data_IF_041851607459
#
_entry.id   IF_041851607459
#
_cell.length_a   1.000
_cell.length_b   1.000
_cell.length_c   1.000
_cell.angle_alpha   90.00
_cell.angle_beta   90.00
_cell.angle_gamma   90.00
#
_symmetry.space_group_name_H-M   'P 1'
#
loop_
_entity.id
_entity.type
_entity.pdbx_description
1 polymer ?
#
# COMPACT_ATOMS: atom_id res chain seq x y z
N UNK A 1 -18.80 -13.99 -24.18
CA UNK A 1 -18.65 -12.88 -24.59
C UNK A 1 -17.35 -12.61 -23.56
N UNK A 2 -16.23 -12.60 -24.48
CA UNK A 2 -14.77 -12.40 -23.77
C UNK A 2 -15.06 -10.80 -23.07
N UNK A 3 -15.34 -10.78 -21.97
CA UNK A 3 -14.94 -9.71 -20.98
C UNK A 3 -14.24 -8.12 -21.27
N UNK A 4 -14.20 -7.82 -20.73
CA UNK A 4 -13.24 -6.21 -21.00
C UNK A 4 -12.06 -6.86 -20.50
N UNK A 5 -10.47 -6.78 -20.89
CA UNK A 5 -9.42 -7.07 -20.18
C UNK A 5 -8.20 -6.62 -21.11
N UNK A 6 -7.31 -5.80 -20.44
CA UNK A 6 -6.03 -5.31 -21.33
C UNK A 6 -4.65 -6.41 -21.35
N UNK A 7 -4.22 -6.70 -22.54
CA UNK A 7 -2.51 -7.41 -21.95
C UNK A 7 -1.77 -6.46 -21.24
N UNK A 8 -1.38 -6.98 -21.26
CA UNK A 8 0.23 -6.60 -20.71
C UNK A 8 0.92 -5.98 -21.48
N UNK A 9 1.05 -6.48 -22.91
CA UNK A 9 1.65 -5.70 -23.50
C UNK A 9 0.74 -5.70 -25.06
N UNK A 10 0.55 -5.12 -26.39
CA UNK A 10 -0.01 -5.27 -27.51
C UNK A 10 1.15 -6.43 -28.56
N UNK A 11 2.33 -6.42 -28.54
CA UNK A 11 3.05 -7.26 -29.21
C UNK A 11 2.72 -9.14 -29.46
N UNK A 12 2.49 -9.46 -28.20
CA UNK A 12 2.81 -10.83 -27.89
C UNK A 12 1.71 -11.65 -27.77
N UNK A 13 0.53 -11.07 -27.69
CA UNK A 13 -1.15 -11.62 -27.09
C UNK A 13 -1.14 -12.13 -26.06
N UNK A 14 -0.30 -11.77 -25.21
CA UNK A 14 -0.14 -11.63 -23.59
C UNK A 14 -1.38 -11.84 -23.03
N UNK A 15 -2.33 -12.64 -22.32
CA UNK A 15 -3.44 -12.85 -21.50
C UNK A 15 -3.95 -11.89 -20.66
N UNK A 16 -4.92 -11.93 -19.99
CA UNK A 16 -5.43 -10.89 -18.81
C UNK A 16 -4.72 -11.12 -17.32
N UNK A 17 -4.32 -10.34 -16.76
CA UNK A 17 -3.39 -10.30 -16.02
C UNK A 17 -3.31 -8.80 -14.81
N UNK A 18 -3.14 -8.93 -13.52
CA UNK A 18 -3.75 -8.50 -12.26
C UNK A 18 -3.12 -6.77 -12.89
N UNK A 19 -1.61 -6.88 -12.76
CA UNK A 19 -0.53 -6.21 -12.75
C UNK A 19 -1.26 -4.50 -13.80
N UNK A 20 -1.98 -5.20 -15.30
CA UNK A 20 -2.42 -4.08 -15.64
C UNK A 20 -4.46 -3.86 -15.90
N UNK A 21 -4.84 -4.79 -15.45
CA UNK A 21 -6.17 -4.70 -14.95
C UNK A 21 -6.53 -4.14 -13.58
N UNK A 22 -5.89 -4.40 -12.35
CA UNK A 22 -6.05 -3.63 -11.43
C UNK A 22 -5.88 -2.25 -11.21
N UNK A 23 -4.94 -1.46 -11.74
CA UNK A 23 -4.44 -0.23 -12.23
C UNK A 23 -5.11 0.58 -12.73
N UNK A 24 -6.04 -0.36 -14.14
CA UNK A 24 -7.26 0.02 -15.00
C UNK A 24 -8.62 0.27 -14.60
N UNK A 25 -9.09 -0.36 -13.35
CA UNK A 25 -10.38 -0.43 -13.28
C UNK A 25 -10.01 0.80 -12.08
N UNK A 26 -9.07 1.04 -10.85
CA UNK A 26 -8.77 1.58 -10.02
C UNK A 26 -8.42 3.18 -10.76
N UNK A 27 -7.84 3.35 -12.22
CA UNK A 27 -8.12 4.78 -12.59
C UNK A 27 -9.10 4.93 -13.22
N UNK A 28 -9.97 3.95 -13.77
CA UNK A 28 -11.48 4.16 -14.17
C UNK A 28 -12.31 4.64 -13.07
N UNK A 29 -12.50 4.49 -12.43
CA UNK A 29 -12.88 4.71 -11.08
C UNK A 29 -12.91 6.21 -10.56
N UNK A 30 -11.44 6.54 -10.43
CA UNK A 30 -10.78 8.01 -10.06
C UNK A 30 -11.10 8.67 -11.50
N UNK A 31 -10.94 8.07 -12.36
CA UNK A 31 -12.01 8.95 -13.79
C UNK A 31 -13.25 9.67 -13.65
N UNK A 32 -13.75 8.26 -13.28
CA UNK A 32 -15.65 8.78 -12.92
C UNK A 32 -15.69 9.76 -11.87
N UNK A 33 -15.36 9.47 -10.45
CA UNK A 33 -15.17 10.69 -9.16
C UNK A 33 -14.88 11.80 -9.50
N UNK A 34 -13.53 12.00 -11.13
CA UNK A 34 -13.12 13.14 -11.65
C UNK A 34 -14.23 13.90 -12.13
N UNK A 35 -14.60 13.54 -13.26
CA UNK A 35 -15.47 13.97 -14.33
C UNK A 35 -16.92 13.74 -14.54
N UNK A 36 -17.36 12.78 -13.21
CA UNK A 36 -18.79 11.88 -13.58
C UNK A 36 -19.17 11.32 -14.90
N UNK A 37 -18.08 11.10 -15.49
CA UNK A 37 -18.92 10.25 -17.05
C UNK A 37 -19.06 8.72 -16.93
N UNK A 38 -20.33 8.87 -17.27
CA UNK A 38 -20.59 7.20 -16.92
C UNK A 38 -19.70 5.94 -17.50
N UNK A 39 -19.14 6.60 -18.65
CA UNK A 39 -18.08 5.44 -19.52
C UNK A 39 -17.07 4.95 -18.55
N UNK A 40 -16.58 5.67 -17.62
CA UNK A 40 -15.88 5.61 -16.85
C UNK A 40 -15.88 4.67 -15.71
N UNK A 41 -17.47 4.78 -15.10
CA UNK A 41 -17.43 3.61 -14.05
C UNK A 41 -18.17 2.02 -15.10
N UNK A 42 -18.55 2.56 -15.78
CA UNK A 42 -19.04 1.24 -16.94
C UNK A 42 -17.65 0.33 -17.40
N UNK A 43 -16.42 1.09 -17.26
CA UNK A 43 -15.25 0.33 -17.63
C UNK A 43 -14.70 -0.16 -16.24
N UNK A 44 -15.10 0.45 -15.09
CA UNK A 44 -14.29 0.15 -13.56
C UNK A 44 -15.16 -0.72 -13.69
N UNK A 45 -16.43 -1.30 -13.61
CA UNK A 45 -17.23 -2.12 -13.32
C UNK A 45 -16.88 -3.47 -14.59
N UNK A 46 -16.93 -3.24 -15.30
CA UNK A 46 -16.30 -4.33 -16.33
C UNK A 46 -14.82 -4.87 -15.90
N UNK A 47 -13.96 -4.04 -15.63
CA UNK A 47 -12.66 -4.70 -14.80
C UNK A 47 -13.04 -5.06 -13.76
N UNK A 48 -13.58 -4.76 -13.15
CA UNK A 48 -13.83 -5.56 -11.71
C UNK A 48 -14.70 -6.91 -11.94
N UNK A 49 -14.92 -6.87 -12.74
CA UNK A 49 -16.09 -8.34 -13.19
C UNK A 49 -15.05 -8.76 -13.70
N UNK A 50 -14.54 -8.81 -14.18
CA UNK A 50 -13.48 -9.75 -15.24
C UNK A 50 -12.21 -10.51 -13.57
N UNK A 51 -11.74 -9.29 -13.24
CA UNK A 51 -10.97 -9.73 -12.11
C UNK A 51 -11.53 -10.58 -11.03
N UNK A 52 -12.55 -10.45 -10.79
CA UNK A 52 -12.97 -11.03 -9.71
C UNK A 52 -13.59 -12.54 -9.92
N UNK A 53 -14.03 -12.51 -11.52
CA UNK A 53 -14.49 -13.96 -12.35
C UNK A 53 -13.20 -14.79 -12.95
N UNK A 54 -12.23 -14.36 -13.33
CA UNK A 54 -10.85 -14.63 -13.54
C UNK A 54 -10.02 -15.18 -12.66
N UNK A 55 -9.59 -13.43 -12.59
CA UNK A 55 -8.39 -13.77 -11.78
C UNK A 55 -7.83 -13.88 -10.60
N UNK A 56 -9.02 -13.08 -9.63
CA UNK A 56 -8.91 -12.84 -7.93
C UNK A 56 -9.67 -14.14 -8.12
N UNK A 57 -8.88 -14.84 -6.51
CA UNK A 57 -9.33 -15.99 -5.95
C UNK A 57 -10.68 -15.37 -4.46
N UNK A 58 -11.16 -16.46 -3.74
CA UNK A 58 -12.09 -16.38 -3.31
C UNK A 58 -11.63 -16.38 -2.14
N UNK A 59 -9.86 -16.65 -1.85
CA UNK A 59 -9.47 -16.56 -0.44
C UNK A 59 -8.72 -15.44 -0.07
N UNK A 60 -9.07 -14.48 -0.67
CA UNK A 60 -8.40 -13.00 -0.95
C UNK A 60 -7.00 -12.95 -1.89
N UNK A 61 -6.84 -13.57 -2.42
CA UNK A 61 -5.56 -13.63 -3.84
C UNK A 61 -5.75 -12.76 -4.88
N UNK A 62 -5.13 -11.64 -5.48
CA UNK A 62 -5.45 -11.22 -6.35
C UNK A 62 -5.08 -11.90 -7.36
N UNK A 63 -3.80 -12.40 -7.30
CA UNK A 63 -3.21 -13.17 -8.22
C UNK A 63 -2.28 -14.05 -7.96
N UNK A 64 -1.68 -15.08 -9.04
CA UNK A 64 -0.92 -15.92 -8.48
C UNK A 64 0.93 -15.82 -8.82
N UNK A 65 1.88 -15.87 -8.67
CA UNK A 65 1.92 -15.71 -7.16
C UNK A 65 1.18 -14.19 -6.32
N UNK A 66 0.73 -13.95 -4.97
CA UNK A 66 0.34 -13.01 -4.63
C UNK A 66 1.43 -11.88 -4.42
N UNK A 67 1.27 -10.80 -5.36
CA UNK A 67 1.93 -9.85 -5.32
C UNK A 67 1.48 -8.47 -4.31
N UNK A 68 2.49 -7.89 -3.79
CA UNK A 68 1.85 -6.75 -2.42
C UNK A 68 0.92 -5.77 -3.42
N UNK A 69 1.67 -5.37 -4.35
CA UNK A 69 1.32 -4.15 -5.50
C UNK A 69 -0.52 -4.30 -5.95
N UNK A 70 -0.43 -5.63 -6.33
CA UNK A 70 -2.16 -5.59 -6.69
C UNK A 70 -2.91 -5.41 -5.90
N UNK A 71 -2.37 -6.61 -5.10
CA UNK A 71 -3.61 -6.71 -3.87
C UNK A 71 -3.45 -5.25 -2.94
N UNK A 72 -2.65 -4.02 -2.86
CA UNK A 72 -3.18 -3.06 -2.85
C UNK A 72 -4.61 -2.30 -3.54
N UNK A 73 -3.63 -2.44 -4.93
CA UNK A 73 -4.08 -1.78 -6.35
C UNK A 73 -5.46 -1.79 -6.53
N UNK A 74 -5.65 -3.16 -6.38
CA UNK A 74 -7.18 -3.64 -6.79
C UNK A 74 -8.08 -3.65 -5.72
N UNK A 75 -7.75 -3.65 -4.04
CA UNK A 75 -8.59 -3.38 -3.09
C UNK A 75 -9.03 -2.06 -3.21
N UNK A 76 -8.07 -0.68 -3.43
CA UNK A 76 -8.24 0.46 -3.51
C UNK A 76 -9.42 1.00 -4.84
N UNK A 77 -9.33 0.28 -5.85
CA UNK A 77 -10.25 -0.20 -6.74
C UNK A 77 -11.74 -0.22 -5.96
N UNK A 78 -11.51 -1.06 -5.46
CA UNK A 78 -12.78 -1.65 -4.94
C UNK A 78 -13.65 -1.03 -3.57
N UNK A 79 -13.03 -0.10 -3.15
CA UNK A 79 -12.93 0.95 -1.79
C UNK A 79 -13.29 1.69 -2.55
N UNK A 80 -13.10 2.37 -3.89
CA UNK A 80 -13.29 3.73 -4.69
C UNK A 80 -14.57 3.44 -5.18
N UNK A 81 -14.97 1.71 -6.04
CA UNK A 81 -16.25 1.55 -6.40
C UNK A 81 -17.26 1.79 -5.04
N UNK A 82 -16.84 0.93 -4.02
CA UNK A 82 -17.71 1.44 -3.02
C UNK A 82 -18.49 2.51 -2.73
N UNK A 83 -17.74 3.70 -2.58
CA UNK A 83 -17.97 4.87 -2.32
C UNK A 83 -18.83 5.59 -3.32
N UNK A 84 -18.37 5.11 -4.87
CA UNK A 84 -19.44 5.55 -6.04
C UNK A 84 -20.50 4.82 -6.20
N UNK A 85 -20.47 3.56 -5.48
CA UNK A 85 -21.96 2.95 -5.81
C UNK A 85 -22.75 2.88 -4.79
N UNK A 86 -22.33 2.57 -3.75
CA UNK A 86 -23.10 1.80 -2.03
C UNK A 86 -22.97 0.55 -2.20
N UNK A 87 -22.68 -0.39 -3.12
CA UNK A 87 -22.78 -1.28 -3.38
C UNK A 87 -21.75 -2.48 -2.44
N UNK A 88 -22.59 -3.06 -1.69
CA UNK A 88 -21.94 -3.67 -0.50
C UNK A 88 -21.12 -4.58 -0.29
N UNK A 89 -20.74 -5.51 -1.66
CA UNK A 89 -19.78 -6.04 -2.24
C UNK A 89 -18.09 -5.78 -2.62
N UNK A 90 -18.69 -4.54 -3.16
CA UNK A 90 -16.68 -3.62 -3.38
C UNK A 90 -16.31 -3.26 -1.87
N UNK A 91 -16.88 -3.36 -0.88
CA UNK A 91 -16.71 -3.03 0.22
C UNK A 91 -16.00 -3.87 1.10
N UNK A 92 -16.61 -5.58 1.15
CA UNK A 92 -15.71 -6.52 1.26
C UNK A 92 -15.32 -7.26 0.40
N UNK A 93 -14.89 -6.89 -0.76
CA UNK A 93 -13.48 -6.76 -1.81
C UNK A 93 -12.40 -6.45 -1.15
N UNK A 94 -12.77 -4.83 -1.09
CA UNK A 94 -11.87 -3.73 -0.64
C UNK A 94 -10.87 -4.57 0.67
N UNK A 95 -11.56 -5.06 2.14
CA UNK A 95 -11.25 -5.23 3.17
C UNK A 95 -10.29 -6.77 2.57
N UNK A 96 -11.13 -8.02 2.16
CA UNK A 96 -10.65 -8.91 1.58
C UNK A 96 -9.23 -9.14 1.03
N UNK A 97 -8.91 -8.12 0.02
CA UNK A 97 -7.56 -7.83 -1.21
C UNK A 97 -6.48 -7.46 0.18
N UNK A 98 -6.90 -6.27 0.37
CA UNK A 98 -5.89 -5.41 1.12
C UNK A 98 -5.35 -6.51 2.58
N UNK A 99 -6.15 -6.63 3.23
CA UNK A 99 -5.91 -7.47 4.48
C UNK A 99 -5.24 -8.97 4.59
N UNK A 100 -5.26 -9.75 2.68
CA UNK A 100 -4.56 -10.75 2.95
C UNK A 100 -3.08 -10.20 2.78
N UNK A 101 -2.73 -9.05 2.03
CA UNK A 101 -1.12 -8.90 1.75
C UNK A 101 -0.64 -8.68 2.98
N UNK A 102 -1.07 -8.72 4.32
CA UNK A 102 -0.64 -8.28 6.24
C UNK A 102 -1.01 -9.26 6.34
N UNK A 103 -1.68 -10.49 6.36
CA UNK A 103 -2.33 -11.65 7.07
C UNK A 103 -1.75 -12.83 6.64
N UNK A 104 -2.08 -12.88 5.43
CA UNK A 104 -1.13 -14.30 4.92
C UNK A 104 -0.07 -14.64 4.69
N UNK A 105 0.42 -16.26 4.92
CA UNK A 105 1.72 -16.22 5.28
C UNK A 105 2.45 -16.59 3.95
N UNK A 106 1.93 -16.31 2.26
CA UNK A 106 2.35 -16.06 1.18
C UNK A 106 2.68 -14.49 0.62
N UNK A 107 2.31 -13.44 1.56
CA UNK A 107 2.80 -12.27 1.48
C UNK A 107 3.68 -12.14 2.81
N UNK A 108 3.98 -12.92 4.06
CA UNK A 108 4.28 -11.93 4.67
C UNK A 108 5.23 -13.34 5.54
N UNK A 109 6.51 -12.77 6.31
CA UNK A 109 7.53 -13.08 6.90
C UNK A 109 7.89 -12.60 8.22
N UNK A 110 7.25 -13.73 9.23
CA UNK A 110 7.88 -13.13 11.37
C UNK A 110 6.62 -12.03 10.91
N UNK A 111 5.24 -12.38 10.37
CA UNK A 111 4.04 -11.15 10.40
C UNK A 111 4.63 -9.71 10.06
N UNK A 112 5.72 -9.76 9.01
CA UNK A 112 5.99 -8.51 8.88
C UNK A 112 5.39 -8.71 6.87
N UNK A 113 5.84 -7.40 6.22
CA UNK A 113 5.71 -7.90 4.53
C UNK A 113 7.07 -7.99 4.08
N UNK A 114 6.73 -9.81 3.08
CA UNK A 114 8.11 -9.97 3.08
C UNK A 114 8.98 -9.56 2.12
N UNK A 115 10.17 -10.01 1.65
CA UNK A 115 11.26 -9.56 0.59
C UNK A 115 10.35 -10.26 -0.64
N UNK A 116 10.29 -9.69 -1.47
CA UNK A 116 9.39 -9.89 -2.84
C UNK A 116 10.41 -9.55 -3.71
N UNK A 117 11.69 -9.36 -3.88
CA UNK A 117 12.89 -9.83 -4.87
C UNK A 117 13.81 -8.73 -4.68
N UNK A 118 14.63 -8.51 -5.49
CA UNK A 118 15.87 -6.93 -5.50
C UNK A 118 15.71 -6.37 -6.87
N UNK A 119 15.13 -7.00 -7.87
CA UNK A 119 14.76 -6.23 -9.57
C UNK A 119 14.83 -4.81 -8.70
N UNK A 120 14.29 -3.89 -9.58
CA UNK A 120 13.68 -2.31 -9.44
C UNK A 120 12.46 -2.73 -9.28
N UNK A 121 11.66 -3.11 -9.74
CA UNK A 121 9.83 -3.28 -10.04
C UNK A 121 9.35 -4.36 -8.69
N UNK A 122 10.38 -5.25 -8.45
CA UNK A 122 9.93 -6.24 -7.20
C UNK A 122 10.35 -5.27 -5.97
N UNK A 123 11.39 -4.69 -5.54
CA UNK A 123 11.58 -3.97 -4.81
C UNK A 123 10.53 -2.10 -4.35
N UNK A 124 9.84 -2.26 -5.28
CA UNK A 124 8.69 -1.07 -5.09
C UNK A 124 7.51 -1.57 -5.07
N UNK A 125 7.36 -2.87 -5.20
CA UNK A 125 5.80 -3.39 -4.92
C UNK A 125 4.89 -2.83 -3.98
N UNK A 126 6.35 -3.45 -2.42
CA UNK A 126 5.52 -2.41 -1.23
C UNK A 126 4.86 -1.09 -0.92
N UNK A 127 5.49 -0.22 -1.83
CA UNK A 127 5.71 1.30 -1.46
C UNK A 127 4.28 1.49 -2.33
N UNK A 128 3.57 0.80 -3.71
CA UNK A 128 2.53 0.75 -3.92
C UNK A 128 1.44 0.35 -2.89
N UNK A 129 1.48 -0.42 -2.09
CA UNK A 129 0.55 -1.46 -1.14
C UNK A 129 0.47 -0.25 -0.53
N UNK A 130 1.10 0.41 0.24
CA UNK A 130 1.29 1.34 2.16
C UNK A 130 0.38 1.85 1.48
N UNK A 131 0.39 3.10 0.48
CA UNK A 131 -0.98 3.99 0.91
C UNK A 131 -1.95 3.74 0.71
N UNK A 132 -2.58 2.80 0.17
CA UNK A 132 -3.80 2.22 -0.06
C UNK A 132 -4.07 1.63 0.68
N UNK A 133 -3.41 1.07 1.71
CA UNK A 133 -3.90 -0.11 3.22
C UNK A 133 -3.87 1.20 3.88
N UNK A 134 -3.33 2.21 4.07
CA UNK A 134 -3.42 3.81 4.86
C UNK A 134 -4.81 4.51 4.44
N UNK A 135 -4.99 4.46 3.18
CA UNK A 135 -6.60 4.96 3.12
C UNK A 135 -7.77 4.12 3.60
N UNK A 136 -7.39 2.72 3.25
CA UNK A 136 -8.44 1.89 4.21
C UNK A 136 -8.49 2.08 5.47
N UNK A 137 -7.25 2.18 6.30
CA UNK A 137 -7.54 2.59 7.81
C UNK A 137 -8.21 3.89 8.24
N UNK A 138 -8.13 4.61 7.34
CA UNK A 138 -8.48 6.24 7.18
C UNK A 138 -9.79 6.50 7.07
N UNK A 139 -10.38 5.77 6.19
CA UNK A 139 -11.79 5.10 5.89
C UNK A 139 -12.81 4.49 6.66
N UNK A 140 -13.38 5.52 7.24
CA UNK A 140 -14.34 5.25 8.48
C UNK A 140 -15.39 4.19 8.21
N UNK A 141 -16.06 4.00 6.61
CA UNK A 141 -17.03 3.62 6.49
C UNK A 141 -16.30 1.85 6.00
N UNK A 142 -15.13 1.77 5.79
CA UNK A 142 -14.63 0.84 5.66
C UNK A 142 -14.46 -0.52 7.31
N UNK A 143 -14.61 -1.47 7.02
CA UNK A 143 -14.71 -2.59 8.47
C UNK A 143 -13.83 -2.72 9.25
N UNK A 144 -14.25 -1.80 10.47
CA UNK A 144 -13.62 -1.55 11.61
C UNK A 144 -12.85 -2.66 12.00
N UNK A 145 -13.12 -3.62 11.52
CA UNK A 145 -12.15 -5.46 11.93
C UNK A 145 -11.02 -5.47 11.37
N UNK A 146 -11.15 -4.99 9.90
CA UNK A 146 -9.89 -4.90 8.64
C UNK A 146 -8.91 -3.61 9.31
N UNK A 147 -9.69 -2.62 9.25
CA UNK A 147 -8.93 -1.27 9.65
C UNK A 147 -8.06 -1.77 10.80
N UNK A 148 -8.52 -2.12 12.29
CA UNK A 148 -7.62 -2.66 13.38
C UNK A 148 -6.40 -3.46 12.73
N UNK A 149 -6.69 -4.05 11.98
CA UNK A 149 -5.66 -5.44 12.06
C UNK A 149 -4.88 -4.71 11.02
N UNK A 150 -4.62 -3.80 9.97
CA UNK A 150 -4.25 -3.20 9.42
C UNK A 150 -3.52 -1.98 9.83
N UNK A 151 -3.99 -1.38 10.54
CA UNK A 151 -3.19 -0.34 11.55
C UNK A 151 -2.21 -1.08 12.39
N UNK A 152 -2.49 -2.31 13.31
CA UNK A 152 -1.83 -2.71 14.35
C UNK A 152 -0.46 -3.39 12.80
N UNK A 153 -0.83 -4.34 11.61
CA UNK A 153 0.54 -4.57 11.13
C UNK A 153 1.06 -3.13 10.63
N UNK A 154 0.36 -2.56 10.04
CA UNK A 154 1.20 -1.15 9.54
C UNK A 154 2.17 -0.58 10.66
N UNK A 155 1.72 -0.47 11.78
CA UNK A 155 2.91 -0.17 12.70
C UNK A 155 4.17 -0.74 12.79
N UNK A 156 3.40 -2.28 13.14
CA UNK A 156 4.82 -3.15 13.35
C UNK A 156 5.62 -3.40 12.32
N UNK A 157 5.04 -3.13 11.18
CA UNK A 157 6.51 -3.04 9.82
C UNK A 157 6.81 -1.48 10.01
N UNK A 158 6.46 -0.48 10.33
CA UNK A 158 7.24 0.42 10.17
C UNK A 158 8.66 1.05 11.73
N UNK A 159 7.77 0.28 12.63
CA UNK A 159 8.87 -0.31 14.14
C UNK A 159 9.77 -1.00 13.69
N UNK A 160 9.64 -2.09 12.89
CA UNK A 160 11.08 -3.10 12.28
C UNK A 160 11.79 -2.25 11.57
N UNK A 161 11.03 -1.60 10.59
CA UNK A 161 11.76 -1.01 9.65
C UNK A 161 12.94 -0.24 10.01
N UNK A 162 12.17 1.13 11.33
CA UNK A 162 12.83 2.12 12.07
C UNK A 162 13.99 1.25 12.53
N UNK A 163 14.00 0.16 13.18
CA UNK A 163 14.92 -0.69 13.99
C UNK A 163 15.97 -0.83 12.60
N UNK A 164 15.37 -1.24 11.97
CA UNK A 164 16.54 -1.84 11.21
C UNK A 164 17.18 -0.81 9.57
N UNK A 165 17.14 0.13 9.43
CA UNK A 165 17.85 1.09 9.06
C UNK A 165 19.28 1.37 9.41
N UNK A 166 19.91 1.79 8.69
CA UNK A 166 21.24 1.87 9.03
C UNK A 166 21.23 3.52 9.15
N UNK A 167 21.46 3.46 10.56
CA UNK A 167 21.53 4.87 11.04
C UNK A 167 22.81 5.64 10.69
N UNK A 168 23.71 4.56 10.42
CA UNK A 168 25.26 5.37 10.78
C UNK A 168 25.33 6.00 9.28
N UNK A 169 24.87 5.45 8.03
CA UNK A 169 25.07 6.45 7.31
C UNK A 169 23.84 7.91 6.72
N UNK A 170 23.76 8.06 7.98
CA UNK A 170 22.93 9.52 7.99
C UNK A 170 24.35 10.55 7.35
N UNK A 171 23.15 11.80 6.43
CA UNK A 171 21.58 11.73 6.29
C UNK A 171 20.98 10.61 5.17
N UNK A 172 21.76 9.87 4.70
CA UNK A 172 21.45 8.95 3.74
C UNK A 172 20.08 7.62 4.21
N UNK A 173 20.83 7.29 5.51
CA UNK A 173 19.89 6.21 5.92
C UNK A 173 18.96 5.14 5.48
N UNK A 174 19.82 3.91 4.82
CA UNK A 174 20.02 3.11 3.39
C UNK A 174 18.67 1.89 4.47
N UNK A 175 17.71 1.49 3.74
CA UNK A 175 16.43 0.51 3.83
C UNK A 175 16.82 -1.20 3.30
N UNK A 176 16.51 -1.77 4.23
CA UNK A 176 16.86 -3.21 3.61
C UNK A 176 15.80 -3.66 2.99
N UNK A 177 15.52 -4.44 2.00
CA UNK A 177 14.67 -4.83 1.01
C UNK A 177 13.28 -5.57 2.19
N UNK A 178 13.89 -6.31 2.78
CA UNK A 178 13.26 -7.21 4.58
C UNK A 178 13.45 -6.25 5.42
N UNK A 179 12.35 -5.46 5.58
CA UNK A 179 12.35 -4.95 6.59
C UNK A 179 12.55 -5.24 8.39
N UNK A 180 12.33 -6.28 8.65
CA UNK A 180 12.71 -7.52 9.78
C UNK A 180 14.11 -7.73 10.19
N UNK A 181 14.72 -7.37 8.67
CA UNK A 181 16.42 -7.55 9.19
C UNK A 181 17.30 -5.92 8.75
N UNK A 182 18.61 -5.90 9.81
CA UNK A 182 18.86 -4.87 9.17
C UNK A 182 19.50 -4.71 7.94
N UNK A 183 19.99 -3.67 7.37
CA UNK A 183 20.23 -3.24 6.23
C UNK A 183 21.69 -4.12 6.33
N UNK A 184 22.35 -4.32 5.09
CA UNK A 184 23.13 -5.06 4.87
C UNK A 184 24.57 -3.91 3.85
N UNK A 185 25.54 -3.61 4.98
CA UNK A 185 26.12 -2.72 4.26
C UNK A 185 27.50 -2.96 3.04
N UNK A 186 27.15 -4.62 2.81
CA UNK A 186 27.89 -5.29 2.03
C UNK A 186 27.58 -5.12 0.47
N UNK A 187 25.96 -4.63 0.61
CA UNK A 187 24.97 -4.91 -0.75
C UNK A 187 24.58 -3.24 -1.15
N UNK A 188 24.69 -3.03 -2.55
CA UNK A 188 24.44 -1.58 -2.93
C UNK A 188 22.61 -1.41 -2.75
N UNK A 189 23.02 0.12 -2.01
CA UNK A 189 21.53 0.72 -2.20
C UNK A 189 20.51 0.58 -2.81
N UNK A 190 19.43 0.17 -2.96
CA UNK A 190 18.38 0.35 -3.95
C UNK A 190 17.36 1.24 -3.92
N UNK A 191 17.00 1.99 -4.77
CA UNK A 191 15.69 3.28 -5.05
C UNK A 191 14.41 3.01 -4.46
N UNK A 192 14.50 1.64 -5.28
CA UNK A 192 13.35 0.59 -4.84
C UNK A 192 13.05 0.60 -3.15
N UNK A 193 14.05 -0.10 -2.75
CA UNK A 193 13.50 -0.59 -1.26
C UNK A 193 13.63 0.64 -0.49
N UNK A 194 14.59 1.71 -0.77
CA UNK A 194 14.40 3.30 -0.18
C UNK A 194 13.43 3.94 -0.44
N UNK A 195 12.49 3.65 -1.98
CA UNK A 195 11.40 4.28 -1.96
C UNK A 195 10.05 3.52 -0.93
N UNK A 196 10.49 2.19 -0.92
CA UNK A 196 9.09 1.62 0.26
C UNK A 196 9.63 2.05 1.26
N UNK A 197 10.57 2.21 1.51
CA UNK A 197 10.83 2.37 3.54
C UNK A 197 10.35 3.56 3.75
N UNK A 198 10.11 4.35 2.68
CA UNK A 198 10.49 5.84 2.74
C UNK A 198 8.24 5.99 2.63
N UNK A 199 7.67 5.45 1.71
CA UNK A 199 6.71 5.10 1.78
C UNK A 199 5.75 4.95 3.05
N UNK A 200 6.47 3.59 3.47
CA UNK A 200 5.99 3.36 4.87
C UNK A 200 5.86 4.24 5.59
N UNK A 201 7.03 4.56 6.28
CA UNK A 201 7.16 5.57 7.43
C UNK A 201 6.32 6.91 6.85
N UNK A 202 5.94 7.48 5.73
CA UNK A 202 5.43 8.56 5.85
C UNK A 202 4.00 8.31 6.01
N UNK A 203 3.71 7.03 5.23
CA UNK A 203 2.01 7.30 5.60
C UNK A 203 1.76 6.20 6.53
N UNK A 204 2.14 5.99 6.91
CA UNK A 204 2.36 5.51 8.75
C UNK A 204 2.16 6.11 9.50
N UNK A 205 3.15 7.10 9.42
CA UNK A 205 3.05 8.79 10.18
C UNK A 205 1.89 9.53 9.88
N UNK A 206 1.22 9.76 8.50
CA UNK A 206 0.02 10.58 8.53
C UNK A 206 -0.77 9.59 8.79
N UNK A 207 -0.92 8.45 8.78
CA UNK A 207 -2.19 7.81 9.70
C UNK A 207 -2.60 7.54 11.34
N UNK A 208 -1.02 7.78 11.31
CA UNK A 208 -0.96 7.95 13.15
C UNK A 208 -1.42 9.53 13.69
N UNK A 209 -1.42 10.71 12.64
CA UNK A 209 -1.82 12.08 12.90
C UNK A 209 -2.74 12.35 12.87
N UNK A 210 -3.31 11.31 11.80
CA UNK A 210 -5.52 11.61 11.46
C UNK A 210 -6.25 11.44 12.65
N UNK A 211 -7.02 12.49 13.00
CA UNK A 211 -7.61 11.94 13.86
C UNK A 211 -8.66 10.97 14.32
N UNK A 212 -9.12 10.49 13.23
CA UNK A 212 -10.39 9.84 12.93
C UNK A 212 -9.77 8.28 13.79
N UNK A 213 -8.43 7.94 13.62
CA UNK A 213 -7.64 6.53 14.49
C UNK A 213 -7.44 6.76 15.48
N UNK A 214 -7.86 8.04 16.51
CA UNK A 214 -7.69 8.06 17.85
C UNK A 214 -8.95 8.24 18.30
N UNK A 215 -9.96 8.79 17.21
CA UNK A 215 -11.06 8.77 17.63
C UNK A 215 -12.13 7.04 17.64
N UNK A 216 -11.64 6.35 16.64
CA UNK A 216 -11.85 4.62 16.42
C UNK A 216 -11.51 3.82 17.76
N UNK A 217 -10.65 4.55 18.83
CA UNK A 217 -9.97 3.80 20.02
C UNK A 217 -8.82 3.15 19.31
N UNK A 218 -8.44 2.82 18.65
CA UNK A 218 -7.36 2.64 17.95
C UNK A 218 -6.01 3.22 18.71
N UNK A 219 -5.29 2.82 19.62
CA UNK A 219 -4.22 3.67 20.42
C UNK A 219 -2.79 3.18 19.77
N UNK A 220 -2.56 4.74 18.45
CA UNK A 220 -1.18 4.66 17.41
C UNK A 220 -0.41 5.08 18.75
N UNK A 221 0.36 4.59 19.05
CA UNK A 221 1.47 4.61 20.05
C UNK A 221 2.35 5.67 18.65
N UNK A 222 2.65 6.89 19.05
CA UNK A 222 2.93 7.65 19.12
C UNK A 222 4.46 7.44 18.50
N UNK A 223 5.01 7.76 17.92
CA UNK A 223 6.59 7.19 18.14
C UNK A 223 7.35 8.66 18.44
N UNK A 224 7.08 8.79 19.41
CA UNK A 224 7.90 10.30 19.92
C UNK A 224 9.19 10.61 19.09
N UNK A 225 9.25 11.24 18.19
CA UNK A 225 10.23 11.69 17.67
C UNK A 225 11.46 11.56 18.68
N UNK A 226 12.13 10.79 18.46
CA UNK A 226 13.43 10.46 19.15
C UNK A 226 13.83 12.76 19.36
N UNK A 227 14.00 12.88 21.06
CA UNK A 227 13.96 13.83 20.96
C UNK A 227 15.84 14.29 21.05
N UNK A 228 16.38 13.88 20.01
CA UNK A 228 17.49 14.66 19.09
C UNK A 228 17.56 15.85 18.53
N UNK A 229 17.69 16.81 18.92
CA UNK A 229 17.21 18.49 18.20
C UNK A 229 17.90 17.92 16.66
N UNK A 230 16.95 18.07 15.61
CA UNK A 230 17.13 18.11 14.26
C UNK A 230 16.11 19.24 13.60
N UNK A 231 16.84 19.64 12.59
CA UNK A 231 16.16 20.92 11.94
C UNK A 231 15.34 19.76 10.57
N UNK A 232 13.66 20.00 10.94
CA UNK A 232 13.10 19.46 10.02
C UNK A 232 12.63 20.11 8.59
N UNK A 233 12.70 20.05 7.29
CA UNK A 233 12.64 20.62 6.05
C UNK A 233 11.73 19.83 4.98
N UNK A 234 10.79 21.00 4.61
CA UNK A 234 10.02 20.41 3.47
C UNK A 234 10.52 19.77 1.94
N UNK A 235 10.21 18.69 1.60
CA UNK A 235 10.91 18.31 0.35
C UNK A 235 11.60 19.57 -0.52
N UNK A 236 11.42 20.64 -0.61
CA UNK A 236 11.84 22.10 -1.35
C UNK A 236 13.05 22.06 -0.59
N UNK A 237 13.06 22.13 0.68
CA UNK A 237 13.97 22.38 1.42
C UNK A 237 13.95 23.30 2.36
N UNK A 238 12.69 23.94 2.69
CA UNK A 238 12.39 24.90 3.60
C UNK A 238 12.45 24.82 4.93
N UNK A 239 13.31 24.85 5.96
CA UNK A 239 12.91 24.79 7.07
C UNK A 239 11.66 24.75 7.79
N UNK A 240 10.68 23.68 8.30
CA UNK A 240 9.37 23.72 8.58
C UNK A 240 9.76 23.64 10.38
N UNK A 241 10.84 23.18 10.71
CA UNK A 241 11.31 23.04 12.45
C UNK A 241 12.78 23.45 13.27
N UNK A 242 12.58 24.35 13.91
CA UNK A 242 14.16 24.21 14.14
C UNK A 242 14.50 23.51 15.58
N UNK A 243 15.37 22.86 15.10
CA UNK A 243 15.63 21.75 16.33
C UNK A 243 16.01 22.90 17.77
N UNK A 244 15.51 22.51 19.15
CA UNK A 244 16.30 23.08 20.13
C UNK A 244 17.36 22.21 20.76
N UNK A 245 18.60 23.28 20.84
CA UNK A 245 19.62 22.59 21.58
C UNK A 245 19.49 23.15 22.91
N UNK A 246 19.08 22.02 23.74
CA UNK A 246 19.18 21.92 25.87
C UNK A 246 20.78 21.82 25.63
#
# INVERSE_FOLDING_TARGET
>A
EKGLWLPWNTDNGSGPNACTLSPACLMAAKLYMKYGTEKYLDYAKKFYDYMTNHIAKSDGRVEEPPLTYTQGTFGEACRLLYHITGESKYKMKAGVYINYAFTNGRCTHNGLLRHEGTSMDQSLFKAVLIPYAVNFCLDEEMQITYRRTLVTALQKNADALWKNLDKQAYPKMYCPYYWGEAYNTAEAASMGAMASGASLLENVSRMCNDRTTQETGIKVPFMAPDTQSGNVYSLDGTLLRQGTTD
#
